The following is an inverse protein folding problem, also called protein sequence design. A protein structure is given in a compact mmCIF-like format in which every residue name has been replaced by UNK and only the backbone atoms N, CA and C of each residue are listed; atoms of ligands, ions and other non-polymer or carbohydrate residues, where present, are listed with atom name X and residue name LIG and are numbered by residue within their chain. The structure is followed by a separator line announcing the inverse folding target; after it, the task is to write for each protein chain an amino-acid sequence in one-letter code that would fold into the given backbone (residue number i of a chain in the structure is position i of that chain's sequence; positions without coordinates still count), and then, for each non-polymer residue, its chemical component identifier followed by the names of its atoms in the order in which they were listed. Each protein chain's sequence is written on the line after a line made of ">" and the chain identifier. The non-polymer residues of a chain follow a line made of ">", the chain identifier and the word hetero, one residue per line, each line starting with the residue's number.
data_IF_797508196525
#
_entry.id   IF_797508196525
#
_cell.length_a   1.000
_cell.length_b   1.000
_cell.length_c   1.000
_cell.angle_alpha   90.00
_cell.angle_beta   90.00
_cell.angle_gamma   90.00
#
_symmetry.space_group_name_H-M   'P 1'
#
loop_
_entity.id
_entity.type
_entity.pdbx_description
1 polymer ?
#
# COMPACT_ATOMS: atom_id res chain seq x y z
N UNK A 1 -1.01 6.79 3.18
CA UNK A 1 -0.04 7.44 2.99
C UNK A 1 -0.33 9.00 2.18
N UNK A 2 0.70 9.79 3.09
CA UNK A 2 0.84 11.36 1.76
C UNK A 2 2.12 11.62 1.32
N UNK A 3 2.18 12.18 0.25
CA UNK A 3 2.89 12.91 -0.81
C UNK A 3 2.73 14.23 -0.55
N UNK A 4 3.49 15.04 0.04
CA UNK A 4 3.50 16.60 -0.21
C UNK A 4 5.20 17.18 -0.75
N UNK A 5 4.88 17.74 -2.10
CA UNK A 5 6.33 18.51 -2.75
C UNK A 5 5.80 19.90 -2.94
N UNK A 6 6.82 20.76 -2.19
CA UNK A 6 6.98 21.97 -2.76
C UNK A 6 8.18 22.36 -2.71
N UNK A 7 8.82 23.26 -3.68
CA UNK A 7 9.97 23.68 -4.37
C UNK A 7 10.63 22.19 -4.68
N UNK A 8 11.85 22.39 -3.87
CA UNK A 8 12.65 20.92 -3.68
C UNK A 8 12.41 19.85 -2.64
N UNK A 9 11.33 20.11 -1.85
CA UNK A 9 11.37 19.25 -0.41
C UNK A 9 10.02 18.55 -1.31
N UNK A 10 10.07 17.03 -1.27
CA UNK A 10 9.36 16.09 -0.72
C UNK A 10 9.29 15.88 0.82
N UNK A 11 7.95 15.57 1.60
CA UNK A 11 7.31 14.95 2.56
C UNK A 11 6.63 13.57 2.24
N UNK A 12 7.25 12.15 3.37
CA UNK A 12 6.27 11.71 3.03
C UNK A 12 5.68 11.29 4.03
N UNK A 13 4.25 10.71 4.48
CA UNK A 13 3.90 10.71 5.93
C UNK A 13 3.07 9.23 5.66
N UNK A 14 3.78 7.77 6.45
CA UNK A 14 2.94 6.92 6.32
C UNK A 14 2.50 6.22 7.59
N UNK A 15 1.20 5.83 7.75
CA UNK A 15 0.47 5.21 8.63
C UNK A 15 -0.58 3.79 8.38
N UNK A 16 0.51 2.98 8.51
CA UNK A 16 0.11 2.08 7.58
C UNK A 16 1.16 1.31 6.98
N UNK A 17 0.49 -0.26 6.28
CA UNK A 17 1.63 -1.12 5.55
C UNK A 17 1.20 -0.82 4.14
N UNK A 18 1.49 0.36 3.85
CA UNK A 18 1.43 1.64 2.58
C UNK A 18 3.26 1.88 2.11
N UNK A 19 3.98 1.68 1.21
CA UNK A 19 4.76 2.39 0.30
C UNK A 19 5.04 3.32 -0.21
N UNK A 20 5.99 3.74 -0.20
CA UNK A 20 6.35 4.94 -1.28
C UNK A 20 8.43 4.93 -1.35
N UNK A 21 8.37 4.45 -2.85
CA UNK A 21 8.83 4.27 -3.41
C UNK A 21 10.14 5.21 -4.37
N UNK A 22 10.62 6.14 -4.36
CA UNK A 22 11.58 7.16 -5.22
C UNK A 22 12.31 6.18 -5.96
N UNK A 23 12.41 6.52 -7.47
CA UNK A 23 13.25 6.17 -7.91
C UNK A 23 14.44 7.14 -8.86
N UNK A 24 15.36 7.27 -8.34
CA UNK A 24 16.49 8.02 -8.77
C UNK A 24 17.77 7.78 -9.31
N UNK A 25 18.39 8.68 -9.99
CA UNK A 25 19.63 8.20 -10.94
C UNK A 25 20.90 7.99 -9.56
N UNK A 26 21.73 7.16 -9.78
CA UNK A 26 22.67 6.76 -9.17
C UNK A 26 23.55 6.77 -10.25
N UNK A 27 25.05 7.77 -10.16
CA UNK A 27 25.79 7.60 -11.10
C UNK A 27 26.46 6.30 -11.52
N UNK A 28 26.55 5.54 -10.35
CA UNK A 28 27.14 4.08 -10.44
C UNK A 28 26.41 3.14 -10.64
N UNK A 29 24.76 2.94 -10.14
CA UNK A 29 23.82 2.22 -10.19
C UNK A 29 22.86 1.77 -11.49
N UNK A 30 22.87 3.30 -11.84
CA UNK A 30 21.63 3.88 -13.06
C UNK A 30 20.44 4.10 -11.88
N UNK A 31 19.55 3.56 -12.41
CA UNK A 31 18.10 3.89 -11.60
C UNK A 31 17.96 2.96 -10.91
N UNK A 32 18.24 3.54 -9.05
CA UNK A 32 18.13 3.25 -8.23
C UNK A 32 16.20 3.20 -7.61
N UNK A 33 15.91 1.69 -6.77
CA UNK A 33 14.41 2.22 -6.19
C UNK A 33 14.79 2.76 -4.60
N UNK A 34 14.70 4.06 -4.34
CA UNK A 34 14.55 4.03 -2.70
C UNK A 34 13.09 4.38 -1.67
N UNK A 35 13.11 3.68 -1.29
CA UNK A 35 11.72 3.10 -0.19
C UNK A 35 12.11 4.55 0.60
N UNK A 36 11.11 5.43 0.69
CA UNK A 36 10.70 6.14 1.52
C UNK A 36 9.91 6.39 2.70
N UNK A 37 9.59 5.30 2.97
CA UNK A 37 8.59 5.57 4.07
C UNK A 37 9.18 3.33 4.64
N UNK A 38 9.04 3.31 5.89
CA UNK A 38 8.74 2.05 6.86
C UNK A 38 7.36 1.12 6.57
N UNK A 39 7.25 -0.08 6.27
CA UNK A 39 5.32 -0.97 6.08
C UNK A 39 5.46 -0.85 7.85
N UNK A 40 4.31 -0.05 8.81
CA UNK A 40 4.19 -0.32 9.54
C UNK A 40 2.97 -1.75 9.83
N UNK A 41 3.87 -3.21 9.37
CA UNK A 41 2.80 -4.55 9.34
C UNK A 41 3.23 -5.17 10.37
N UNK A 42 2.10 -5.96 11.38
CA UNK A 42 2.59 -6.93 12.39
C UNK A 42 3.27 -8.15 12.01
N UNK A 43 3.60 -8.45 10.62
CA UNK A 43 4.57 -9.56 10.41
C UNK A 43 6.11 -9.02 10.64
N UNK A 44 6.32 -7.40 10.65
CA UNK A 44 7.97 -6.90 10.42
C UNK A 44 8.21 -7.53 12.15
N UNK A 45 9.53 -7.96 12.19
CA UNK A 45 10.00 -7.78 13.56
C UNK A 45 10.20 -6.75 14.48
N UNK A 46 10.52 -6.14 13.66
CA UNK A 46 10.79 -4.48 14.47
C UNK A 46 9.30 -4.15 15.39
N UNK A 47 7.91 -4.59 14.49
CA UNK A 47 6.89 -4.06 15.07
C UNK A 47 6.48 -5.05 15.86
N UNK A 48 6.81 -6.51 16.40
CA UNK A 48 6.03 -7.29 17.00
C UNK A 48 7.46 -7.09 18.23
N UNK A 49 8.69 -6.69 18.29
CA UNK A 49 9.17 -6.49 19.07
C UNK A 49 8.83 -4.83 20.06
N UNK A 50 8.23 -3.98 19.65
CA UNK A 50 7.75 -2.90 19.73
C UNK A 50 6.45 -3.32 20.59
N UNK A 51 5.35 -3.82 19.40
CA UNK A 51 4.68 -4.69 20.64
C UNK A 51 4.23 -5.62 21.92
N UNK A 52 4.91 -6.23 21.77
CA UNK A 52 5.81 -6.88 22.61
C UNK A 52 6.23 -6.01 24.37
N UNK A 53 7.22 -5.13 24.27
CA UNK A 53 7.85 -4.71 24.76
C UNK A 53 6.55 -3.25 25.48
N UNK A 54 5.78 -3.05 24.78
CA UNK A 54 4.54 -2.17 25.19
C UNK A 54 3.48 -2.72 26.02
N UNK A 55 3.55 -4.16 25.53
CA UNK A 55 2.65 -5.05 26.49
C UNK A 55 2.91 -6.65 26.99
N UNK A 56 4.03 -6.57 27.83
CA UNK A 56 4.62 -6.97 28.79
C UNK A 56 3.67 -8.50 29.19
N UNK A 57 2.18 -7.97 29.80
CA UNK A 57 2.00 -8.76 30.12
C UNK A 57 0.65 -9.48 28.93
N UNK A 58 0.42 -9.06 28.04
CA UNK A 58 -0.08 -9.63 26.98
C UNK A 58 0.52 -10.78 25.73
N UNK A 59 0.90 -11.74 26.16
CA UNK A 59 1.54 -12.94 25.51
C UNK A 59 0.74 -13.42 23.79
N UNK A 60 -0.47 -12.50 23.63
CA UNK A 60 -1.02 -12.47 22.50
C UNK A 60 -1.28 -10.91 22.19
N UNK A 61 -0.84 -10.40 22.11
CA UNK A 61 -0.31 -9.14 21.45
C UNK A 61 -0.13 -9.12 20.23
N UNK A 62 0.30 -10.10 19.31
CA UNK A 62 0.00 -10.47 18.42
C UNK A 62 0.17 -11.89 18.08
N UNK A 63 -0.25 -12.33 16.79
CA UNK A 63 -0.44 -14.03 16.45
C UNK A 63 -0.44 -13.99 15.40
N UNK A 64 0.84 -15.14 14.70
CA UNK A 64 1.03 -15.85 13.70
C UNK A 64 0.19 -16.79 13.03
N UNK A 65 -0.13 -16.98 12.02
CA UNK A 65 -0.54 -18.11 11.50
C UNK A 65 0.49 -18.45 10.06
N UNK A 66 0.70 -19.86 10.67
CA UNK A 66 1.60 -20.32 9.99
C UNK A 66 0.51 -21.37 8.18
N UNK A 67 1.44 -21.51 7.34
CA UNK A 67 0.81 -22.29 6.23
C UNK A 67 0.64 -23.60 6.63
N UNK A 68 -0.42 -24.68 6.51
CA UNK A 68 -0.80 -26.02 7.01
C UNK A 68 0.65 -26.77 6.51
N UNK A 69 0.84 -27.60 7.31
CA UNK A 69 1.92 -28.38 7.24
C UNK A 69 3.44 -27.85 6.68
N UNK A 70 3.61 -26.16 7.49
CA UNK A 70 4.90 -25.57 7.04
C UNK A 70 5.03 -25.00 8.23
N UNK A 71 6.55 -24.45 8.08
CA UNK A 71 6.79 -23.64 9.34
C UNK A 71 6.92 -22.08 8.59
N UNK A 72 6.34 -22.22 7.59
CA UNK A 72 6.06 -20.58 6.53
C UNK A 72 5.15 -19.79 7.41
N UNK A 73 5.34 -18.46 7.52
CA UNK A 73 4.65 -17.64 8.46
C UNK A 73 3.77 -17.10 7.34
N UNK A 74 1.75 -17.49 7.64
CA UNK A 74 1.43 -17.11 6.82
C UNK A 74 0.81 -15.67 6.58
N UNK A 75 0.36 -15.16 7.72
CA UNK A 75 0.01 -13.88 8.28
C UNK A 75 0.48 -13.63 9.99
N UNK A 76 0.89 -12.38 10.02
CA UNK A 76 0.73 -12.17 11.52
C UNK A 76 -0.25 -10.81 11.27
N UNK A 77 -0.84 -10.54 13.09
CA UNK A 77 -2.02 -10.07 13.15
C UNK A 77 -2.02 -9.40 14.59
N UNK A 78 -2.12 -8.06 14.81
CA UNK A 78 -2.45 -7.56 15.96
C UNK A 78 -3.28 -7.85 16.66
N UNK A 79 -3.53 -8.54 17.94
CA UNK A 79 -4.23 -9.49 18.74
C UNK A 79 -5.13 -10.60 18.04
N UNK A 80 -4.46 -10.93 17.04
CA UNK A 80 -5.22 -11.63 15.73
C UNK A 80 -6.35 -11.05 14.86
N UNK A 81 -6.31 -9.93 14.55
CA UNK A 81 -7.52 -9.40 14.32
C UNK A 81 -6.76 -8.50 12.90
N UNK A 82 -5.92 -7.23 13.27
CA UNK A 82 -5.70 -6.62 12.60
C UNK A 82 -4.07 -6.80 11.92
N UNK A 83 -3.58 -6.24 10.79
CA UNK A 83 -2.50 -6.38 9.91
C UNK A 83 -1.80 -5.49 9.84
N UNK A 84 -1.59 -3.76 9.96
CA UNK A 84 -1.40 -2.73 9.75
C UNK A 84 -1.02 -2.58 11.77
N UNK A 85 -0.28 -1.67 12.08
CA UNK A 85 0.41 -1.38 13.24
C UNK A 85 0.47 0.14 13.55
N UNK A 86 -0.04 0.68 12.53
CA UNK A 86 -0.58 2.08 12.51
C UNK A 86 -1.69 2.54 11.34
N UNK A 87 -2.70 2.94 11.89
CA UNK A 87 -3.67 3.45 10.65
C UNK A 87 -5.03 4.23 11.43
N UNK A 88 -5.39 5.01 10.60
CA UNK A 88 -6.60 6.18 11.26
C UNK A 88 -7.45 5.23 11.23
N UNK A 89 -8.88 5.53 11.98
CA UNK A 89 -9.28 4.66 12.77
C UNK A 89 -8.67 3.78 13.67
N UNK A 90 -9.96 2.43 13.30
CA UNK A 90 -10.15 1.48 13.97
C UNK A 90 -10.08 1.33 15.80
N UNK A 91 -10.64 2.21 16.01
CA UNK A 91 -10.73 2.85 17.71
C UNK A 91 -10.22 1.71 18.55
N UNK A 92 -11.30 0.76 18.72
CA UNK A 92 -10.86 -0.19 19.65
C UNK A 92 -9.47 -0.72 19.92
N UNK A 93 -8.45 -0.28 18.73
CA UNK A 93 -7.18 -0.38 19.10
C UNK A 93 -6.64 0.61 19.59
N UNK A 94 -6.75 1.28 19.85
CA UNK A 94 -6.57 2.85 20.23
C UNK A 94 -7.11 3.05 21.74
N UNK A 95 -8.26 3.15 22.32
CA UNK A 95 -8.99 4.05 23.24
C UNK A 95 -9.89 2.91 23.72
N UNK A 96 -9.78 3.10 25.27
CA UNK A 96 -10.48 2.19 25.89
C UNK A 96 -12.30 2.31 25.55
N UNK A 97 -12.76 3.13 25.25
CA UNK A 97 -14.45 3.30 26.00
C UNK A 97 -15.10 3.00 24.22
N UNK A 98 -14.02 2.32 22.87
CA UNK A 98 -14.60 2.04 21.62
C UNK A 98 -14.31 0.72 21.57
N UNK A 99 -13.76 -0.38 22.66
CA UNK A 99 -13.56 -1.71 22.85
C UNK A 99 -15.01 -2.40 23.63
N UNK A 100 -16.38 -1.54 23.69
CA UNK A 100 -17.77 -1.75 23.71
C UNK A 100 -18.55 -3.05 22.71
N UNK A 101 -19.32 -3.70 23.70
CA UNK A 101 -20.24 -4.54 22.76
C UNK A 101 -21.42 -3.39 22.25
N UNK A 102 -21.73 -2.30 23.11
CA UNK A 102 -23.00 -1.08 22.93
C UNK A 102 -22.38 -0.64 21.48
N UNK A 103 -21.05 -0.52 21.35
CA UNK A 103 -20.48 0.63 19.85
C UNK A 103 -20.41 -0.84 18.66
N UNK A 104 -20.34 -1.95 19.20
CA UNK A 104 -20.25 -3.19 17.98
C UNK A 104 -21.71 -3.25 17.11
N UNK A 105 -22.97 -2.91 17.95
CA UNK A 105 -24.20 -3.35 17.67
C UNK A 105 -24.70 -2.02 16.78
N UNK A 106 -24.15 -0.52 17.71
CA UNK A 106 -24.96 0.53 16.96
C UNK A 106 -24.70 0.96 15.47
N UNK A 107 -23.47 0.55 15.09
CA UNK A 107 -23.06 0.59 13.52
C UNK A 107 -23.54 -0.18 12.48
N UNK A 108 -24.45 -1.05 13.40
CA UNK A 108 -24.39 -2.34 12.07
C UNK A 108 -23.50 -3.15 11.31
N UNK A 109 -22.43 -3.43 12.08
CA UNK A 109 -21.17 -4.34 11.79
C UNK A 109 -21.03 -5.29 12.13
N UNK A 110 -20.59 -6.36 12.33
CA UNK A 110 -20.20 -7.67 12.90
C UNK A 110 -19.14 -7.45 13.86
N UNK A 111 -19.72 -6.98 14.68
CA UNK A 111 -19.21 -6.57 16.16
C UNK A 111 -18.12 -6.95 16.94
N UNK A 112 -17.31 -6.82 17.05
CA UNK A 112 -16.03 -7.17 17.49
C UNK A 112 -15.99 -6.79 19.26
N UNK A 113 -15.10 -7.78 20.18
CA UNK A 113 -14.89 -7.05 21.30
C UNK A 113 -13.06 -7.61 21.42
N UNK A 114 -12.08 -7.06 21.76
CA UNK A 114 -10.81 -7.36 22.14
C UNK A 114 -10.50 -7.59 23.00
N UNK A 115 -10.50 -9.19 23.79
CA UNK A 115 -10.61 -9.86 24.77
C UNK A 115 -9.37 -9.35 26.16
N UNK A 116 -9.61 -9.75 27.00
CA UNK A 116 -8.93 -8.85 27.72
C UNK A 116 -7.76 -10.08 28.01
N UNK A 117 -6.62 -9.78 28.50
CA UNK A 117 -6.13 -8.52 29.03
C UNK A 117 -6.25 -7.35 27.60
N UNK A 118 -6.68 -6.58 27.90
CA UNK A 118 -6.80 -5.13 27.37
C UNK A 118 -5.85 -3.68 28.07
N UNK A 119 -5.08 -3.67 27.12
CA UNK A 119 -4.17 -2.36 27.27
C UNK A 119 -3.94 -1.41 25.83
N UNK A 120 -4.81 -0.91 25.38
CA UNK A 120 -4.55 -0.61 24.26
C UNK A 120 -3.51 1.06 24.62
N UNK A 121 -3.00 1.67 23.97
CA UNK A 121 -2.78 1.75 22.11
C UNK A 121 -2.37 0.46 21.29
N UNK A 122 -2.54 -0.70 20.94
CA UNK A 122 -2.03 -1.51 20.06
C UNK A 122 -1.45 -1.17 18.83
N UNK A 123 -2.19 -0.23 18.24
CA UNK A 123 -1.96 0.73 16.86
C UNK A 123 -1.47 2.04 16.98
N UNK A 124 -0.81 2.81 16.27
CA UNK A 124 -0.64 3.99 16.38
C UNK A 124 -1.54 4.84 15.10
N UNK A 125 -1.96 6.07 15.16
CA UNK A 125 -2.47 7.14 14.41
C UNK A 125 -1.41 7.58 13.70
N UNK A 126 -0.44 8.19 14.72
CA UNK A 126 0.55 9.28 14.09
C UNK A 126 1.61 8.55 12.84
N UNK A 127 1.68 9.41 11.95
CA UNK A 127 2.31 9.04 10.85
C UNK A 127 4.04 8.81 11.28
N UNK A 128 4.59 8.08 10.35
CA UNK A 128 6.08 8.24 10.18
C UNK A 128 6.16 9.24 9.15
N UNK A 129 7.22 10.37 9.91
CA UNK A 129 7.36 11.40 8.02
C UNK A 129 8.72 11.25 7.62
N UNK A 130 9.14 11.56 6.59
CA UNK A 130 10.05 11.26 6.03
C UNK A 130 10.34 12.55 4.55
N UNK A 131 11.37 13.58 5.36
CA UNK A 131 11.61 14.64 4.40
C UNK A 131 13.01 14.21 3.02
N UNK A 132 12.30 14.10 2.01
CA UNK A 132 13.88 14.23 0.88
C UNK A 132 13.89 15.28 0.27
N UNK A 133 14.83 15.72 0.21
CA UNK A 133 15.51 16.92 -1.01
C UNK A 133 15.28 16.23 -2.44
N UNK A 134 14.54 16.67 -3.06
CA UNK A 134 14.22 16.32 -4.85
C UNK A 134 15.35 17.30 -5.05
N UNK A 135 16.05 16.05 -6.13
CA UNK A 135 17.04 16.82 -6.54
C UNK A 135 17.26 16.14 -8.66
N UNK A 136 17.79 16.81 -9.30
CA UNK A 136 17.40 16.63 -10.81
C UNK A 136 17.71 14.97 -11.18
N UNK A 137 18.41 14.56 -10.06
CA UNK A 137 18.41 12.71 -10.44
C UNK A 137 17.03 11.91 -10.18
N UNK A 138 16.28 12.80 -8.93
CA UNK A 138 15.17 12.50 -8.93
C UNK A 138 13.82 11.84 -10.53
N UNK A 139 13.58 10.79 -10.31
CA UNK A 139 12.93 9.90 -11.72
C UNK A 139 11.09 10.62 -11.39
N UNK A 140 10.88 9.68 -10.34
CA UNK A 140 9.36 9.47 -10.33
C UNK A 140 8.84 8.89 -8.91
N UNK A 141 7.62 9.25 -7.92
CA UNK A 141 7.48 8.48 -6.61
C UNK A 141 6.57 7.10 -7.15
N UNK A 142 6.60 6.59 -6.84
CA UNK A 142 5.64 5.38 -6.47
C UNK A 142 4.92 5.13 -5.01
N UNK A 143 3.57 5.40 -5.17
CA UNK A 143 2.84 5.25 -3.67
C UNK A 143 1.73 4.06 -4.74
N UNK A 144 2.35 3.19 -3.60
CA UNK A 144 1.26 1.39 -3.63
C UNK A 144 0.60 0.98 -2.31
N UNK A 145 -0.64 0.35 -2.30
CA UNK A 145 -0.66 -0.36 -1.11
C UNK A 145 0.05 -1.79 -1.05
N UNK A 146 -0.29 -2.22 0.34
CA UNK A 146 0.02 -3.45 0.11
C UNK A 146 -0.47 -4.69 -0.52
N UNK A 147 -1.43 -4.05 -1.35
CA UNK A 147 -1.83 -4.95 -2.87
C UNK A 147 -0.91 -4.97 -3.20
N UNK A 148 0.04 -4.09 -4.06
CA UNK A 148 1.48 -4.08 -4.50
C UNK A 148 2.33 -4.82 -4.29
N UNK A 149 3.09 -4.02 -2.88
CA UNK A 149 3.93 -4.38 -2.59
C UNK A 149 4.48 -5.72 -1.37
N UNK A 150 2.68 -5.98 -1.29
CA UNK A 150 2.96 -8.13 -1.25
C UNK A 150 3.27 -8.48 -2.32
N UNK A 151 3.49 -8.27 -3.19
CA UNK A 151 3.58 -9.23 -4.93
C UNK A 151 4.82 -8.62 -5.72
N UNK A 152 4.98 -7.08 -5.67
CA UNK A 152 6.35 -6.86 -6.15
C UNK A 152 7.55 -6.41 -5.27
N UNK A 153 8.82 -6.42 -5.62
CA UNK A 153 9.77 -5.63 -5.19
C UNK A 153 9.87 -3.98 -5.04
N UNK A 154 10.99 -3.63 -4.90
CA UNK A 154 10.55 -1.62 -5.20
C UNK A 154 11.53 -2.00 -6.09
N UNK A 155 12.13 -2.19 -6.34
CA UNK A 155 13.08 -2.55 -8.19
C UNK A 155 12.57 -2.98 -9.33
N UNK A 156 11.58 -4.14 -9.18
CA UNK A 156 11.15 -4.82 -10.43
C UNK A 156 9.66 -3.78 -10.38
N UNK A 157 9.00 -2.77 -9.54
CA UNK A 157 7.95 -2.01 -9.72
C UNK A 157 8.89 -0.64 -10.59
N UNK A 158 10.35 0.08 -10.25
CA UNK A 158 11.12 1.31 -11.02
C UNK A 158 11.00 0.63 -11.99
N UNK A 159 11.95 -0.70 -12.61
CA UNK A 159 11.64 -0.94 -13.78
C UNK A 159 10.51 -1.21 -14.90
N UNK A 160 9.06 -1.34 -13.79
CA UNK A 160 8.16 -1.49 -15.16
C UNK A 160 7.90 0.16 -15.30
N UNK A 161 7.64 0.98 -14.45
CA UNK A 161 7.53 2.50 -14.46
C UNK A 161 8.32 2.70 -15.30
N UNK A 162 9.76 2.40 -15.34
CA UNK A 162 10.84 3.33 -15.88
C UNK A 162 10.26 2.94 -17.38
N UNK A 163 10.01 1.61 -17.86
CA UNK A 163 9.57 1.21 -19.14
C UNK A 163 8.81 1.92 -20.18
N UNK A 164 8.09 2.13 -19.38
CA UNK A 164 6.67 3.08 -19.56
C UNK A 164 7.13 4.56 -19.42
N UNK A 165 7.81 5.41 -18.90
CA UNK A 165 8.34 6.27 -18.83
C UNK A 165 9.29 6.88 -19.82
N UNK A 166 9.87 5.95 -20.06
CA UNK A 166 11.18 5.93 -21.41
C UNK A 166 10.67 6.02 -22.59
N UNK A 167 9.12 5.29 -23.14
CA UNK A 167 8.57 5.47 -23.72
C UNK A 167 7.17 6.78 -24.60
N UNK A 168 7.26 7.27 -23.02
CA UNK A 168 6.50 7.87 -23.33
C UNK A 168 5.07 8.15 -22.42
N UNK A 169 4.79 6.46 -22.05
CA UNK A 169 3.27 6.27 -22.38
C UNK A 169 2.87 6.07 -20.69
N UNK A 170 3.55 7.63 -19.90
CA UNK A 170 3.22 6.79 -18.48
C UNK A 170 1.90 7.40 -17.82
N UNK A 171 0.77 7.03 -18.62
CA UNK A 171 -0.36 6.94 -18.03
C UNK A 171 -0.54 5.31 -17.76
N UNK A 172 -0.11 4.22 -18.41
CA UNK A 172 -0.13 3.04 -18.85
C UNK A 172 0.53 2.43 -17.27
N UNK A 173 2.22 3.07 -16.71
CA UNK A 173 2.58 2.53 -15.64
C UNK A 173 1.83 1.90 -14.80
N UNK A 174 1.10 2.85 -13.75
CA UNK A 174 -0.13 2.31 -13.00
C UNK A 174 -0.21 0.68 -13.45
N UNK A 175 -1.24 1.29 -14.61
CA UNK A 175 -2.00 -0.21 -14.88
C UNK A 175 -1.37 -1.54 -15.25
N UNK A 176 -0.08 -0.96 -16.01
CA UNK A 176 1.52 -1.95 -15.97
C UNK A 176 1.50 -2.80 -14.91
N UNK A 177 1.77 -1.96 -13.62
CA UNK A 177 1.99 -2.62 -12.64
C UNK A 177 0.54 -3.46 -11.61
N UNK A 178 -0.09 -3.18 -11.81
CA UNK A 178 -1.57 -3.83 -11.60
C UNK A 178 -1.48 -5.18 -12.62
N UNK A 179 -1.40 -5.15 -13.84
CA UNK A 179 -0.97 -6.49 -14.57
C UNK A 179 0.08 -7.78 -14.20
N UNK A 180 0.79 -6.66 -13.89
CA UNK A 180 1.75 -7.47 -13.39
C UNK A 180 1.85 -8.52 -11.91
N UNK A 181 1.11 -7.11 -11.18
CA UNK A 181 1.06 -8.57 -9.45
C UNK A 181 -0.71 -9.26 -9.91
N UNK A 182 -1.17 -9.37 -10.92
CA UNK A 182 -2.39 -10.05 -11.32
C UNK A 182 -1.89 -11.48 -11.98
N UNK A 183 -0.58 -11.17 -12.62
CA UNK A 183 0.37 -11.89 -13.55
C UNK A 183 0.33 -13.05 -12.45
N UNK A 184 1.72 -12.26 -11.34
CA UNK A 184 2.24 -13.10 -10.49
C UNK A 184 1.46 -14.00 -9.72
N UNK A 185 0.44 -13.56 -9.31
CA UNK A 185 -0.97 -14.43 -8.62
C UNK A 185 -1.35 -15.11 -9.74
N UNK A 186 -1.76 -15.81 -10.68
CA UNK A 186 -2.04 -16.62 -11.52
C UNK A 186 -0.81 -17.30 -11.42
N UNK A 187 0.71 -17.03 -11.98
CA UNK A 187 1.81 -17.74 -11.89
C UNK A 187 1.93 -19.11 -10.27
N UNK A 188 1.59 -17.70 -9.42
CA UNK A 188 1.43 -18.27 -7.87
C UNK A 188 1.00 -20.20 -7.47
N UNK A 189 -0.57 -19.53 -8.37
CA UNK A 189 -1.81 -20.68 -8.27
C UNK A 189 -1.48 -21.75 -9.35
N UNK A 190 0.03 -22.14 -9.71
CA UNK A 190 0.04 -23.38 -10.45
C UNK A 190 -0.83 -24.11 -11.60
N UNK A 191 -1.57 -22.74 -12.21
CA UNK A 191 -2.53 -23.56 -13.48
C UNK A 191 -3.66 -24.93 -13.01
N UNK A 192 -4.06 -24.91 -11.82
CA UNK A 192 -4.87 -25.60 -10.87
C UNK A 192 -5.85 -25.14 -10.35
N UNK A 193 -5.80 -23.77 -10.09
CA UNK A 193 -7.03 -22.93 -10.11
C UNK A 193 -7.63 -22.77 -11.22
N UNK A 194 -9.69 -23.01 -11.08
CA UNK A 194 -10.51 -22.86 -11.90
C UNK A 194 -10.67 -21.50 -12.09
N UNK A 195 -11.17 -21.32 -13.29
CA UNK A 195 -11.08 -20.16 -14.33
C UNK A 195 -11.94 -19.17 -13.24
N UNK A 196 -13.08 -19.46 -12.46
CA UNK A 196 -13.51 -18.79 -11.36
C UNK A 196 -12.76 -18.42 -10.44
N UNK A 197 -11.96 -19.11 -9.84
CA UNK A 197 -10.97 -18.88 -8.71
C UNK A 197 -10.06 -17.69 -9.05
N UNK A 198 -9.87 -17.85 -10.36
CA UNK A 198 -8.79 -17.26 -11.07
C UNK A 198 -9.22 -15.54 -11.49
N UNK A 199 -10.42 -15.36 -11.92
CA UNK A 199 -11.46 -14.50 -11.74
C UNK A 199 -11.53 -13.62 -10.50
N UNK A 200 -11.94 -14.61 -9.84
CA UNK A 200 -12.31 -13.89 -8.66
C UNK A 200 -11.05 -13.39 -7.37
N UNK A 201 -9.54 -13.89 -7.98
CA UNK A 201 -8.65 -13.66 -7.48
C UNK A 201 -8.08 -12.16 -8.12
N UNK A 202 -8.83 -12.26 -9.53
CA UNK A 202 -8.28 -10.79 -10.75
C UNK A 202 -9.39 -9.84 -9.95
N UNK A 203 -10.20 -10.30 -9.50
CA UNK A 203 -11.56 -9.57 -9.21
C UNK A 203 -11.37 -8.66 -8.11
N UNK A 204 -10.71 -9.76 -6.80
CA UNK A 204 -10.16 -9.36 -5.70
C UNK A 204 -8.69 -8.27 -5.65
N UNK A 205 -7.98 -8.54 -6.52
CA UNK A 205 -6.68 -7.66 -6.77
C UNK A 205 -7.05 -6.56 -7.43
N UNK A 206 -8.10 -6.33 -8.64
CA UNK A 206 -8.28 -5.35 -8.79
C UNK A 206 -9.37 -3.90 -8.20
N UNK A 207 -10.46 -4.80 -7.63
CA UNK A 207 -10.48 -3.99 -6.58
C UNK A 207 -10.14 -3.26 -5.25
N UNK A 208 -8.98 -4.37 -4.71
CA UNK A 208 -7.96 -3.82 -3.80
C UNK A 208 -7.20 -2.83 -4.45
N UNK A 209 -6.56 -3.08 -5.41
CA UNK A 209 -5.96 -2.33 -6.16
C UNK A 209 -6.33 -0.65 -6.74
N UNK A 210 -7.69 -1.16 -7.79
CA UNK A 210 -8.27 0.37 -8.05
C UNK A 210 -8.87 0.73 -6.69
N UNK A 211 -9.39 0.27 -5.40
CA UNK A 211 -10.22 1.01 -4.48
C UNK A 211 -8.95 1.91 -4.04
N UNK A 212 -8.02 1.98 -3.99
CA UNK A 212 -6.05 2.25 -3.35
C UNK A 212 -5.79 3.05 -4.12
N UNK A 213 -5.74 2.94 -5.37
CA UNK A 213 -5.30 3.92 -6.03
C UNK A 213 -5.57 5.07 -6.53
N UNK A 214 -5.49 5.88 -5.59
CA UNK A 214 -5.43 7.21 -6.11
C UNK A 214 -3.56 7.54 -6.11
N UNK A 215 -3.08 7.01 -7.52
CA UNK A 215 -1.41 7.17 -7.44
C UNK A 215 -1.14 8.76 -8.36
N UNK A 216 -0.82 9.12 -7.56
CA UNK A 216 -0.49 10.61 -7.75
C UNK A 216 1.56 10.49 -8.65
N UNK A 217 1.26 9.84 -9.32
CA UNK A 217 2.73 9.70 -10.13
C UNK A 217 3.01 11.13 -10.40
N UNK A 218 4.50 11.29 -9.60
CA UNK A 218 5.07 12.75 -9.66
C UNK A 218 5.83 12.66 -10.95
N UNK A 219 5.71 12.90 -11.90
CA UNK A 219 6.54 12.99 -13.26
C UNK A 219 7.37 14.15 -13.06
N UNK A 220 8.66 14.37 -13.50
CA UNK A 220 9.04 15.32 -13.57
C UNK A 220 9.11 16.51 -14.90
N UNK A 221 10.31 17.21 -15.39
CA UNK A 221 10.02 18.25 -16.54
C UNK A 221 8.92 17.64 -17.69
N UNK A 222 7.89 18.36 -18.14
CA UNK A 222 7.59 17.91 -19.43
C UNK A 222 7.79 17.88 -20.65
N UNK A 223 7.57 17.08 -21.72
CA UNK A 223 7.98 17.06 -22.80
C UNK A 223 7.36 18.53 -23.70
N UNK A 224 6.30 19.04 -23.65
CA UNK A 224 5.74 19.80 -24.27
C UNK A 224 5.54 21.69 -23.94
N UNK A 225 5.84 21.80 -22.96
CA UNK A 225 5.60 23.28 -22.23
C UNK A 225 4.45 24.03 -21.81
N UNK A 226 3.04 22.74 -21.24
CA UNK A 226 1.63 22.93 -20.74
C UNK A 226 2.00 23.07 -19.02
N UNK A 227 0.61 23.71 -18.20
CA UNK A 227 1.11 24.29 -17.07
C UNK A 227 0.61 23.25 -16.42
N UNK A 228 0.87 22.88 -15.07
CA UNK A 228 0.88 21.64 -14.46
C UNK A 228 -0.68 21.47 -13.81
N UNK A 229 -1.75 22.45 -13.89
CA UNK A 229 -3.17 22.29 -13.57
C UNK A 229 -3.45 21.61 -15.55
N UNK A 230 -3.14 22.24 -16.44
CA UNK A 230 -3.63 21.82 -18.02
C UNK A 230 -3.34 20.19 -17.78
N UNK A 231 -1.82 19.75 -17.85
CA UNK A 231 -2.15 18.10 -17.77
C UNK A 231 -2.44 17.41 -16.79
N UNK A 232 -2.81 17.89 -15.32
CA UNK A 232 -3.92 17.34 -14.68
C UNK A 232 -5.01 17.35 -14.82
N UNK A 233 -5.47 18.22 -15.57
CA UNK A 233 -6.86 18.44 -16.37
C UNK A 233 -6.95 17.11 -17.75
N UNK A 234 -6.10 17.45 -18.18
CA UNK A 234 -5.97 16.34 -19.31
C UNK A 234 -6.02 14.57 -18.56
N UNK A 235 -5.28 14.28 -17.65
CA UNK A 235 -5.21 13.09 -17.07
C UNK A 235 -6.55 12.93 -15.85
N UNK A 236 -6.84 13.72 -15.77
CA UNK A 236 -8.35 13.50 -15.04
C UNK A 236 -9.99 13.25 -16.08
N UNK A 237 -9.34 13.96 -17.08
CA UNK A 237 -10.68 13.61 -18.43
C UNK A 237 -10.11 12.48 -19.13
N UNK A 238 -8.78 11.91 -19.18
CA UNK A 238 -8.44 10.56 -19.81
C UNK A 238 -9.18 9.62 -18.36
N UNK A 239 -9.05 9.49 -17.48
CA UNK A 239 -9.48 9.02 -16.28
C UNK A 239 -10.94 8.80 -16.36
N UNK A 240 -11.50 9.89 -16.39
CA UNK A 240 -13.17 9.72 -16.66
C UNK A 240 -13.48 9.14 -18.09
N UNK A 241 -12.68 9.26 -19.19
CA UNK A 241 -13.19 8.95 -20.14
C UNK A 241 -13.17 6.89 -20.19
N UNK A 242 -11.95 6.69 -19.72
CA UNK A 242 -11.57 5.44 -19.28
C UNK A 242 -12.48 4.32 -18.36
N UNK A 243 -12.78 5.05 -17.51
CA UNK A 243 -14.27 4.53 -16.46
C UNK A 243 -15.37 4.63 -17.66
N UNK A 244 -15.65 5.57 -18.33
CA UNK A 244 -17.17 5.95 -18.80
C UNK A 244 -16.64 4.70 -19.82
N UNK A 245 -15.76 4.47 -20.66
CA UNK A 245 -15.70 3.61 -21.83
C UNK A 245 -15.81 2.03 -20.96
N UNK A 246 -15.48 1.74 -19.77
CA UNK A 246 -15.21 0.52 -19.10
C UNK A 246 -16.49 0.46 -18.37
N UNK A 247 -17.55 1.06 -18.25
CA UNK A 247 -18.92 1.37 -18.05
C UNK A 247 -20.02 0.44 -19.04
N UNK A 248 -19.73 1.08 -20.02
CA UNK A 248 -20.40 1.00 -21.72
C UNK A 248 -20.25 -0.30 -22.14
N UNK A 249 -18.88 -1.07 -22.05
CA UNK A 249 -18.50 -2.04 -22.39
C UNK A 249 -19.15 -3.45 -21.62
N UNK A 250 -20.38 -3.10 -20.95
CA UNK A 250 -20.76 -4.39 -20.13
C UNK A 250 -22.04 -4.88 -20.18
#
# INVERSE_FOLDING_TARGET
>A
MLAYAKGSTLVVANAGDVRAVLASNDASRGLVAKPLSTDHNAKHESEQARLTAAHPNEPDVFKCKLHRNSTRVKSCRVRGILQPTRALGDFAFKYEEFNTLHASFQNGGDGFVIPQPYTPPYILADPETQVHTLTDADQFLILGSDGLWGSLSNEEAVEIVANYASRGVHFRAAQALVNRVIAKKVEKKNHTASPIEILWSTIKCQSKTLLRERLAAFMGPRPDGQTRDEFRMAYLEHIADEVIAGMDRR
#
